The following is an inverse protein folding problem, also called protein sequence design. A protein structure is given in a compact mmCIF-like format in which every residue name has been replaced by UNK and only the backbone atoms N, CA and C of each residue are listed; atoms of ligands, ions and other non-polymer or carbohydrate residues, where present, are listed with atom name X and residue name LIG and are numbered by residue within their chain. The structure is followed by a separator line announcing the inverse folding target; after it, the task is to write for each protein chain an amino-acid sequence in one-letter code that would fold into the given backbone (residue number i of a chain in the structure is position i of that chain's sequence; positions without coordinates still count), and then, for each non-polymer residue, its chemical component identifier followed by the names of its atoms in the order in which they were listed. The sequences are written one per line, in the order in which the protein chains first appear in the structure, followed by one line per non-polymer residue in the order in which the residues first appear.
data_IF_511257766446
#
_entry.id   IF_511257766446
#
_cell.length_a   1.000
_cell.length_b   1.000
_cell.length_c   1.000
_cell.angle_alpha   90.00
_cell.angle_beta   90.00
_cell.angle_gamma   90.00
#
_symmetry.space_group_name_H-M   'P 1'
#
loop_
_entity.id
_entity.type
_entity.pdbx_description
1 polymer ?
#
# COMPACT_ATOMS: atom_id res chain seq x y z
N UNK A 1 13.33 6.17 -16.46
CA UNK A 1 13.64 4.97 -16.29
C UNK A 1 14.21 4.64 -15.14
N UNK A 2 14.87 3.16 -15.13
CA UNK A 2 15.83 2.62 -14.27
C UNK A 2 16.93 1.95 -14.77
N UNK A 3 17.44 2.47 -15.72
CA UNK A 3 18.72 2.59 -16.56
C UNK A 3 19.64 1.69 -15.83
N UNK A 4 20.53 2.24 -14.85
CA UNK A 4 21.31 1.74 -14.05
C UNK A 4 20.85 0.74 -12.99
N UNK A 5 19.99 0.50 -12.29
CA UNK A 5 19.22 -0.60 -11.76
C UNK A 5 19.24 -1.84 -12.56
N UNK A 6 18.73 -1.45 -13.80
CA UNK A 6 18.66 -3.21 -14.81
C UNK A 6 19.64 -3.19 -15.37
N UNK A 7 20.92 -2.06 -15.34
CA UNK A 7 22.42 -2.29 -16.53
C UNK A 7 22.63 -3.16 -15.77
N UNK A 8 22.39 -3.03 -14.28
CA UNK A 8 23.15 -4.11 -13.14
C UNK A 8 22.70 -5.59 -13.14
N UNK A 9 21.57 -5.69 -13.65
CA UNK A 9 20.73 -6.76 -13.65
C UNK A 9 21.38 -7.45 -14.93
N UNK A 10 21.54 -6.67 -16.18
CA UNK A 10 21.89 -7.01 -17.38
C UNK A 10 22.80 -7.56 -17.56
N UNK A 11 23.89 -6.76 -16.27
CA UNK A 11 25.26 -7.51 -16.31
C UNK A 11 25.55 -8.90 -16.37
N UNK A 12 24.87 -9.12 -15.13
CA UNK A 12 24.73 -10.67 -14.72
C UNK A 12 24.49 -11.89 -15.81
N UNK A 13 23.41 -11.31 -16.63
CA UNK A 13 22.87 -12.33 -17.85
C UNK A 13 24.12 -12.41 -18.85
N UNK A 14 24.90 -11.89 -18.96
CA UNK A 14 26.03 -11.44 -19.91
C UNK A 14 27.10 -11.88 -19.68
N UNK A 15 27.32 -12.60 -18.26
CA UNK A 15 28.50 -13.24 -17.51
C UNK A 15 29.30 -11.95 -16.66
N UNK A 16 28.94 -10.67 -16.59
CA UNK A 16 30.01 -9.58 -16.28
C UNK A 16 29.44 -9.39 -15.00
N UNK A 17 30.07 -8.78 -13.79
CA UNK A 17 30.18 -8.51 -12.98
C UNK A 17 30.13 -9.13 -11.79
N UNK A 18 28.95 -9.04 -10.44
CA UNK A 18 29.14 -10.10 -9.59
C UNK A 18 27.98 -10.33 -8.86
N UNK A 19 27.31 -11.89 -8.56
CA UNK A 19 26.11 -12.01 -7.90
C UNK A 19 26.49 -12.96 -6.59
N UNK A 20 25.43 -12.61 -5.93
CA UNK A 20 25.50 -12.94 -4.48
C UNK A 20 24.99 -14.74 -4.40
N UNK A 21 25.95 -15.72 -4.37
CA UNK A 21 25.31 -17.21 -4.82
C UNK A 21 25.59 -17.85 -3.95
N UNK A 22 24.16 -18.75 -3.26
CA UNK A 22 24.19 -19.37 -1.80
C UNK A 22 24.84 -18.38 -0.63
N UNK A 23 24.89 -17.36 -0.18
CA UNK A 23 25.64 -16.44 0.45
C UNK A 23 26.94 -16.11 0.72
N UNK A 24 27.29 -16.27 -0.90
CA UNK A 24 28.41 -15.64 -0.86
C UNK A 24 28.89 -14.75 -2.29
N UNK A 25 29.66 -13.80 -2.31
CA UNK A 25 29.36 -12.59 -3.41
C UNK A 25 31.10 -13.61 -4.60
N UNK A 26 29.90 -13.93 -5.60
CA UNK A 26 30.81 -14.33 -6.54
C UNK A 26 31.61 -14.01 -8.03
N UNK A 27 31.33 -13.92 -9.22
CA UNK A 27 32.03 -13.66 -10.35
C UNK A 27 30.67 -14.34 -11.15
N UNK A 28 29.63 -13.39 -11.82
CA UNK A 28 28.71 -13.85 -12.63
C UNK A 28 29.02 -15.14 -13.49
N UNK A 29 30.28 -14.82 -14.50
CA UNK A 29 30.08 -15.79 -15.08
C UNK A 29 30.76 -17.04 -14.75
N UNK A 30 31.18 -16.98 -13.88
CA UNK A 30 31.66 -18.78 -13.02
C UNK A 30 30.63 -19.21 -12.70
N UNK A 31 29.33 -18.38 -11.58
CA UNK A 31 28.02 -18.75 -11.65
C UNK A 31 27.10 -19.41 -12.72
N UNK A 32 27.14 -18.55 -13.52
CA UNK A 32 26.21 -19.39 -14.98
C UNK A 32 26.86 -20.92 -15.42
N UNK A 33 28.51 -20.62 -15.21
CA UNK A 33 29.04 -22.11 -15.75
C UNK A 33 28.79 -22.81 -14.88
N UNK A 34 28.92 -22.64 -13.53
CA UNK A 34 28.68 -23.40 -12.46
C UNK A 34 27.41 -24.78 -12.84
N UNK A 35 26.29 -23.60 -13.04
CA UNK A 35 24.51 -23.87 -13.50
C UNK A 35 24.55 -24.50 -14.31
N UNK A 36 25.52 -24.60 -15.36
CA UNK A 36 25.20 -24.78 -17.21
C UNK A 36 24.55 -23.84 -17.80
N UNK A 37 24.72 -22.69 -17.32
CA UNK A 37 24.07 -21.72 -17.86
C UNK A 37 24.96 -20.94 -19.36
N UNK A 38 24.83 -20.24 -20.07
CA UNK A 38 25.85 -19.77 -21.40
C UNK A 38 25.20 -18.38 -21.19
N UNK A 39 26.39 -17.47 -20.56
CA UNK A 39 25.83 -16.04 -20.68
C UNK A 39 25.17 -15.40 -21.49
N UNK A 40 24.50 -14.52 -22.09
CA UNK A 40 23.35 -14.36 -22.95
C UNK A 40 24.22 -13.64 -24.03
N UNK A 41 24.04 -13.51 -25.28
CA UNK A 41 24.57 -12.55 -26.34
C UNK A 41 23.69 -11.40 -26.59
N UNK A 42 23.56 -10.26 -26.25
CA UNK A 42 23.30 -9.11 -27.30
C UNK A 42 23.26 -9.08 -28.66
N UNK A 43 22.28 -8.65 -28.92
CA UNK A 43 22.17 -8.62 -30.32
C UNK A 43 22.06 -6.73 -30.29
N UNK A 44 21.53 -6.41 -31.40
CA UNK A 44 21.33 -4.86 -31.91
C UNK A 44 20.22 -4.51 -31.21
N UNK A 45 20.45 -3.80 -30.41
CA UNK A 45 19.34 -2.64 -29.44
C UNK A 45 18.91 -3.67 -28.09
N UNK A 46 18.86 -4.83 -28.03
CA UNK A 46 18.93 -5.75 -26.94
C UNK A 46 19.31 -4.92 -25.67
N UNK A 47 20.25 -4.74 -25.39
CA UNK A 47 21.34 -4.01 -24.44
C UNK A 47 20.16 -2.86 -24.06
N UNK A 48 19.66 -2.06 -25.09
CA UNK A 48 18.78 -0.39 -24.40
C UNK A 48 17.22 -1.00 -23.98
N UNK A 49 16.82 -2.03 -24.76
CA UNK A 49 15.74 -2.95 -24.44
C UNK A 49 15.81 -3.42 -23.18
N UNK A 50 16.66 -3.78 -22.69
CA UNK A 50 16.61 -4.76 -21.28
C UNK A 50 16.90 -3.52 -19.93
N UNK A 51 17.28 -2.27 -20.26
CA UNK A 51 18.04 -1.64 -19.45
C UNK A 51 16.76 -0.17 -19.33
N UNK A 52 16.00 -0.47 -20.43
CA UNK A 52 14.91 1.09 -20.55
C UNK A 52 13.84 0.50 -20.19
N UNK A 53 13.14 1.10 -18.61
CA UNK A 53 12.05 0.57 -18.53
C UNK A 53 11.59 0.92 -17.14
N UNK A 54 10.85 0.62 -16.57
CA UNK A 54 10.50 1.37 -15.07
C UNK A 54 10.29 0.06 -14.03
N UNK A 55 10.72 -0.90 -14.64
CA UNK A 55 10.45 -2.56 -13.59
C UNK A 55 10.93 -2.34 -12.39
N UNK A 56 12.09 -1.91 -12.27
CA UNK A 56 12.90 -1.36 -10.77
C UNK A 56 12.52 -0.79 -9.92
N UNK A 57 11.10 0.41 -10.06
CA UNK A 57 10.83 1.46 -9.27
C UNK A 57 9.69 1.01 -9.27
N UNK A 58 9.04 -0.02 -10.04
CA UNK A 58 7.66 -0.50 -10.02
C UNK A 58 7.71 -1.92 -9.12
N UNK A 59 8.62 -2.60 -9.35
CA UNK A 59 8.77 -3.65 -8.02
C UNK A 59 9.21 -2.82 -6.56
N UNK A 60 10.02 -2.13 -6.84
CA UNK A 60 10.08 -1.28 -5.53
C UNK A 60 8.46 -0.72 -4.95
N UNK A 61 7.92 -0.21 -5.54
CA UNK A 61 6.45 0.24 -5.40
C UNK A 61 5.93 -0.62 -4.88
N UNK A 62 5.55 -1.55 -5.82
CA UNK A 62 4.68 -3.13 -4.96
C UNK A 62 5.19 -3.81 -3.73
N UNK A 63 6.45 -3.64 -3.34
CA UNK A 63 6.74 -3.82 -1.91
C UNK A 63 6.55 -3.39 -0.74
N UNK A 64 6.85 -1.63 -1.59
CA UNK A 64 6.25 -0.81 -0.87
C UNK A 64 4.86 -0.62 0.20
N UNK A 65 4.04 -0.68 -1.14
CA UNK A 65 2.23 -0.90 -0.86
C UNK A 65 1.91 -1.94 -0.55
N UNK A 66 2.64 -3.11 -0.55
CA UNK A 66 2.18 -4.51 0.42
C UNK A 66 2.44 -4.42 2.24
N UNK A 67 4.05 -3.65 2.32
CA UNK A 67 4.16 -3.37 3.94
C UNK A 67 2.65 -2.27 4.08
N UNK A 68 2.09 -0.75 3.78
CA UNK A 68 1.53 0.15 3.98
C UNK A 68 0.40 -0.61 3.95
N UNK A 69 -0.47 -1.90 3.51
CA UNK A 69 -1.61 -2.35 3.24
C UNK A 69 -1.47 -3.29 4.51
N UNK A 70 -0.15 -3.89 4.88
CA UNK A 70 0.00 -4.56 6.65
C UNK A 70 -0.42 -3.47 7.09
N UNK A 71 0.62 -1.92 7.49
CA UNK A 71 0.41 -1.61 8.07
C UNK A 71 -0.92 -0.76 8.69
N UNK A 72 -1.36 -0.60 7.23
CA UNK A 72 -2.93 -0.19 7.56
C UNK A 72 -4.19 -1.25 8.49
N UNK A 73 -3.66 -2.11 7.83
CA UNK A 73 -4.42 -3.24 8.56
C UNK A 73 -4.10 -3.10 10.04
N UNK A 74 -2.64 -3.13 10.85
CA UNK A 74 -2.37 -2.84 11.85
C UNK A 74 -2.89 -1.95 12.82
N UNK A 75 -3.27 -0.61 12.21
CA UNK A 75 -2.97 0.56 12.82
C UNK A 75 -4.63 0.10 12.89
N UNK A 76 -5.41 -0.26 12.25
CA UNK A 76 -7.21 -0.71 12.44
C UNK A 76 -7.00 -1.68 13.70
N UNK A 77 -6.34 -2.55 13.72
CA UNK A 77 -6.32 -3.29 14.77
C UNK A 77 -5.70 -2.58 16.43
N UNK A 78 -4.90 -1.71 16.29
CA UNK A 78 -4.47 -0.67 17.37
C UNK A 78 -5.61 0.08 17.80
N UNK A 79 -6.30 0.62 16.71
CA UNK A 79 -7.36 1.31 17.08
C UNK A 79 -8.39 0.84 17.75
N UNK A 80 -9.11 -0.58 17.46
CA UNK A 80 -9.99 -1.30 17.80
C UNK A 80 -10.00 -1.33 19.28
N UNK A 81 -8.10 -2.10 19.87
CA UNK A 81 -7.39 -2.36 21.29
C UNK A 81 -7.72 -1.10 21.84
N UNK A 82 -7.92 0.16 21.29
CA UNK A 82 -7.81 1.53 22.06
C UNK A 82 -9.65 1.63 22.41
N UNK A 83 -10.08 1.41 21.58
CA UNK A 83 -11.29 1.92 21.57
C UNK A 83 -12.16 0.95 23.21
N UNK A 84 -11.20 -0.58 22.96
CA UNK A 84 -12.14 -1.44 24.24
C UNK A 84 -10.94 -1.00 25.32
N UNK A 85 -9.97 -0.39 25.20
CA UNK A 85 -9.47 0.08 26.25
C UNK A 85 -10.23 1.26 27.14
N UNK A 86 -10.63 1.83 26.15
CA UNK A 86 -11.21 3.43 26.97
C UNK A 86 -12.72 3.20 26.85
N UNK A 87 -13.41 2.02 26.83
CA UNK A 87 -15.05 1.73 26.93
C UNK A 87 -15.13 3.12 25.81
N UNK A 88 -15.02 2.60 24.65
CA UNK A 88 -15.60 3.70 23.99
C UNK A 88 -17.28 3.31 23.30
N UNK A 89 -17.98 4.53 22.86
CA UNK A 89 -19.20 3.57 22.18
C UNK A 89 -18.79 3.31 21.27
N UNK A 90 -19.84 2.56 20.48
CA UNK A 90 -19.89 1.82 19.17
C UNK A 90 -20.32 2.46 18.15
N UNK A 91 -20.96 3.73 18.11
CA UNK A 91 -21.93 4.28 17.10
C UNK A 91 -21.65 5.13 16.25
N UNK A 92 -20.35 5.42 16.41
CA UNK A 92 -19.09 5.78 15.30
C UNK A 92 -18.50 4.58 14.43
N UNK A 93 -18.71 3.66 14.73
CA UNK A 93 -18.35 2.49 13.51
C UNK A 93 -19.68 2.13 12.63
N UNK A 94 -20.94 2.61 13.57
CA UNK A 94 -22.11 2.35 12.93
C UNK A 94 -22.06 2.20 11.27
N UNK A 95 -22.85 1.14 10.43
CA UNK A 95 -23.05 0.96 9.10
C UNK A 95 -23.60 2.85 8.63
N UNK A 96 -24.73 2.63 9.08
CA UNK A 96 -25.92 4.21 8.43
C UNK A 96 -24.38 5.14 8.69
N UNK A 97 -24.08 5.72 9.76
CA UNK A 97 -23.70 6.78 10.00
C UNK A 97 -21.90 7.04 8.98
N UNK A 98 -21.63 6.01 8.66
CA UNK A 98 -20.63 5.89 7.93
C UNK A 98 -20.55 5.66 6.19
N UNK A 99 -22.24 5.27 6.00
CA UNK A 99 -22.61 4.98 4.66
C UNK A 99 -22.94 6.78 4.55
N UNK A 100 -24.11 7.58 5.07
CA UNK A 100 -24.19 8.79 4.93
C UNK A 100 -22.93 9.79 4.45
N UNK A 101 -21.45 8.95 4.41
CA UNK A 101 -21.07 9.90 3.59
C UNK A 101 -19.81 9.13 2.56
N UNK A 102 -20.08 9.20 1.80
CA UNK A 102 -20.00 8.52 0.17
C UNK A 102 -18.46 7.99 0.03
N UNK A 103 -17.88 7.80 0.76
CA UNK A 103 -16.50 7.27 0.38
C UNK A 103 -16.36 5.85 1.36
N UNK A 104 -15.29 5.10 0.20
CA UNK A 104 -15.69 3.48 -0.19
C UNK A 104 -14.34 3.11 1.46
N UNK A 105 -13.37 4.06 1.33
CA UNK A 105 -12.88 3.47 2.34
C UNK A 105 -12.71 3.85 3.43
N UNK A 106 -13.40 4.81 4.09
CA UNK A 106 -14.46 5.12 5.50
C UNK A 106 -15.25 3.72 5.89
N UNK A 107 -16.11 3.14 5.08
CA UNK A 107 -16.92 2.41 5.24
C UNK A 107 -16.41 1.43 5.37
N UNK A 108 -15.17 0.86 4.65
CA UNK A 108 -14.43 -0.49 4.73
C UNK A 108 -14.11 -0.36 6.05
N UNK A 109 -13.04 0.92 6.45
CA UNK A 109 -12.51 0.67 7.54
C UNK A 109 -13.77 0.37 8.83
N UNK A 110 -14.93 1.44 8.85
CA UNK A 110 -15.84 1.15 9.93
C UNK A 110 -16.45 -0.24 9.93
N UNK A 111 -16.34 -1.20 8.58
CA UNK A 111 -16.70 -2.66 8.35
C UNK A 111 -15.74 -3.53 9.24
N UNK A 112 -14.77 -3.24 9.29
CA UNK A 112 -13.08 -4.02 9.61
C UNK A 112 -13.29 -3.58 11.16
N UNK A 113 -13.62 -2.24 11.73
CA UNK A 113 -13.69 -2.03 12.74
C UNK A 113 -15.09 -3.00 13.50
N UNK A 114 -16.24 -2.88 13.12
CA UNK A 114 -17.32 -3.68 13.52
C UNK A 114 -17.03 -5.42 13.74
N UNK A 115 -16.24 -5.91 12.41
CA UNK A 115 -16.34 -7.10 12.64
C UNK A 115 -14.98 -7.78 13.61
N UNK A 116 -13.92 -6.62 13.86
CA UNK A 116 -13.20 -6.84 15.12
C UNK A 116 -13.64 -6.79 16.66
N UNK A 117 -14.71 -5.99 16.51
CA UNK A 117 -14.87 -5.88 17.80
C UNK A 117 -16.19 -6.42 18.20
N UNK A 118 -16.45 -7.65 16.91
CA UNK A 118 -17.69 -8.15 17.15
C UNK A 118 -17.75 -9.44 18.39
N UNK A 119 -18.54 -9.03 19.96
CA UNK A 119 -18.61 -10.24 20.54
C UNK A 119 -17.68 -9.66 21.97
N UNK A 120 -16.60 -8.22 21.49
CA UNK A 120 -16.18 -7.10 22.77
C UNK A 120 -17.39 -7.05 23.51
N UNK A 121 -16.54 -7.14 25.13
CA UNK A 121 -17.57 -6.57 26.24
C UNK A 121 -17.18 -5.17 26.78
N UNK A 122 -16.30 -4.68 26.25
CA UNK A 122 -14.93 -3.67 26.40
C UNK A 122 -16.07 -2.31 25.74
N UNK A 123 -16.23 -2.84 24.64
CA UNK A 123 -17.06 -1.62 23.93
C UNK A 123 -18.50 -1.32 24.37
N UNK A 124 -18.90 -0.10 24.76
CA UNK A 124 -20.23 0.07 25.21
C UNK A 124 -21.59 0.20 24.10
N UNK A 125 -22.63 0.14 23.95
CA UNK A 125 -23.58 0.02 23.30
C UNK A 125 -23.97 1.43 23.96
N UNK A 126 -23.98 2.22 23.01
CA UNK A 126 -24.52 3.73 23.26
C UNK A 126 -26.21 3.64 23.94
N UNK A 127 -26.62 2.77 22.91
CA UNK A 127 -28.15 2.83 23.39
C UNK A 127 -28.51 2.28 24.34
N UNK A 128 -27.93 1.10 24.58
CA UNK A 128 -28.32 0.99 26.64
C UNK A 128 -27.48 1.49 27.65
N UNK A 129 -25.98 2.24 27.26
CA UNK A 129 -25.68 2.99 27.93
C UNK A 129 -26.27 4.39 28.78
N UNK A 130 -26.76 4.77 27.30
CA UNK A 130 -27.83 6.29 27.47
C UNK A 130 -28.97 6.43 26.89
N UNK A 131 -29.26 5.84 26.09
CA UNK A 131 -31.12 5.87 25.57
C UNK A 131 -31.82 4.87 26.73
N UNK A 132 -31.54 3.98 27.05
CA UNK A 132 -32.37 3.46 27.52
C UNK A 132 -32.28 3.33 29.06
N UNK A 133 -31.78 4.11 29.90
CA UNK A 133 -31.60 5.08 30.80
C UNK A 133 -32.80 5.92 31.15
N UNK A 134 -33.21 5.95 32.19
CA UNK A 134 -33.94 6.90 32.78
C UNK A 134 -33.07 7.85 33.31
N UNK A 135 -32.55 8.73 33.44
CA UNK A 135 -31.41 9.96 34.18
C UNK A 135 -32.30 10.90 34.49
N UNK A 136 -31.89 11.06 35.84
CA UNK A 136 -32.74 12.34 36.64
C UNK A 136 -32.27 13.15 37.00
N UNK A 137 -31.08 13.54 36.06
CA UNK A 137 -29.90 14.42 36.36
C UNK A 137 -29.98 15.20 35.07
N UNK A 138 -29.60 16.56 35.43
CA UNK A 138 -29.64 17.52 34.19
C UNK A 138 -28.48 17.73 33.73
N UNK A 139 -27.12 16.81 34.19
CA UNK A 139 -26.04 17.29 34.36
C UNK A 139 -25.43 15.85 33.56
N UNK A 140 -24.45 15.66 32.34
CA UNK A 140 -24.28 14.07 32.34
C UNK A 140 -22.69 13.96 33.38
N UNK A 141 -22.76 12.71 33.71
CA UNK A 141 -21.13 12.98 34.62
C UNK A 141 -20.23 12.33 33.72
N UNK A 142 -20.81 11.20 32.83
CA UNK A 142 -19.86 10.89 31.64
C UNK A 142 -19.83 11.47 30.00
N UNK A 143 -18.76 11.10 29.55
CA UNK A 143 -18.21 12.29 28.80
C UNK A 143 -19.05 11.26 27.52
N UNK A 144 -20.21 12.77 26.54
CA UNK A 144 -20.84 12.05 25.67
C UNK A 144 -19.88 11.34 24.47
N UNK A 145 -18.87 11.76 23.88
CA UNK A 145 -18.12 10.64 22.94
C UNK A 145 -16.80 11.10 22.98
N UNK A 146 -16.38 9.86 22.55
CA UNK A 146 -14.85 9.66 22.66
C UNK A 146 -13.60 10.68 22.27
N UNK A 147 -12.71 10.63 22.43
CA UNK A 147 -11.52 11.42 21.47
C UNK A 147 -11.72 11.15 20.44
N UNK A 148 -11.70 12.28 19.45
CA UNK A 148 -11.57 12.29 17.75
C UNK A 148 -10.28 11.12 17.43
N UNK A 149 -9.20 11.22 18.17
CA UNK A 149 -8.29 9.70 17.84
C UNK A 149 -9.20 8.44 18.09
N UNK A 150 -9.93 8.30 18.47
CA UNK A 150 -10.94 7.08 18.99
C UNK A 150 -11.88 7.07 17.80
N UNK A 151 -12.95 8.22 17.87
CA UNK A 151 -13.99 8.12 16.93
C UNK A 151 -13.84 8.27 16.02
N UNK A 152 -12.75 9.24 15.25
CA UNK A 152 -12.52 9.59 13.91
C UNK A 152 -11.36 8.68 13.15
N UNK A 153 -11.47 6.98 13.75
CA UNK A 153 -10.69 6.31 13.04
C UNK A 153 -11.00 6.13 11.61
N UNK A 154 -12.32 6.03 11.13
CA UNK A 154 -12.97 5.77 9.87
C UNK A 154 -12.51 6.73 8.98
N UNK A 155 -12.97 7.94 9.10
CA UNK A 155 -12.38 9.38 8.80
C UNK A 155 -11.50 8.93 8.33
N UNK A 156 -10.44 9.02 9.19
CA UNK A 156 -8.37 9.08 9.35
C UNK A 156 -7.67 8.19 8.44
N UNK A 157 -8.30 6.83 8.99
CA UNK A 157 -7.78 5.73 7.46
C UNK A 157 -8.17 5.37 6.43
N UNK A 158 -9.58 5.64 6.44
CA UNK A 158 -10.49 5.73 5.12
C UNK A 158 -9.71 6.06 3.88
N UNK A 159 -9.41 7.61 4.05
CA UNK A 159 -8.24 7.99 2.75
C UNK A 159 -7.27 7.20 2.50
N UNK A 160 -6.69 6.51 3.21
CA UNK A 160 -5.47 5.76 3.30
C UNK A 160 -6.00 4.33 2.61
N UNK A 161 -6.45 3.98 2.59
CA UNK A 161 -7.84 3.20 2.08
C UNK A 161 -7.81 3.00 0.97
N UNK A 162 -8.55 4.29 0.05
CA UNK A 162 -8.73 4.52 -0.97
C UNK A 162 -7.69 5.11 -1.72
N UNK A 163 -6.28 5.34 -1.42
CA UNK A 163 -5.27 5.38 -1.91
C UNK A 163 -4.54 4.11 -2.24
N UNK A 164 -4.76 3.58 -1.22
CA UNK A 164 -3.97 1.99 -1.09
C UNK A 164 -4.27 1.04 -2.11
N UNK A 165 -5.64 1.15 -2.41
CA UNK A 165 -6.27 0.82 -3.84
C UNK A 165 -5.96 1.41 -4.97
N UNK A 166 -5.81 2.67 -4.99
CA UNK A 166 -5.73 3.53 -6.16
C UNK A 166 -4.07 3.35 -6.72
N UNK A 167 -3.43 3.14 -6.10
CA UNK A 167 -1.88 2.39 -5.95
C UNK A 167 -2.01 1.15 -6.68
N UNK A 168 -2.43 0.45 -5.29
CA UNK A 168 -2.41 -0.81 -6.69
C UNK A 168 -2.60 -1.29 -7.98
N UNK A 169 -4.07 -0.84 -8.43
CA UNK A 169 -4.57 -0.04 -9.49
C UNK A 169 -3.41 -0.08 -10.50
N UNK A 170 -2.97 1.18 -10.26
CA UNK A 170 -1.63 1.95 -10.69
C UNK A 170 -0.41 1.10 -11.34
N UNK A 171 -0.06 0.40 -10.11
CA UNK A 171 1.48 -0.80 -10.18
C UNK A 171 0.47 -2.13 -11.29
N UNK A 172 -0.10 -2.78 -10.91
CA UNK A 172 -1.17 -3.78 -11.80
C UNK A 172 -1.13 -3.07 -13.13
N UNK A 173 -1.61 -2.21 -13.28
CA UNK A 173 -1.53 -1.64 -15.04
C UNK A 173 0.27 -1.77 -15.68
N UNK A 174 1.13 -0.84 -15.10
CA UNK A 174 2.56 -0.45 -15.06
C UNK A 174 3.04 -2.16 -15.42
N UNK A 175 2.64 -3.03 -14.15
CA UNK A 175 3.68 -4.54 -14.35
C UNK A 175 2.67 -5.10 -15.58
N UNK A 176 1.80 -4.79 -16.29
CA UNK A 176 1.37 -5.63 -17.50
C UNK A 176 1.73 -4.25 -18.71
N UNK A 177 2.31 -3.69 -18.56
CA UNK A 177 2.64 -2.85 -19.73
C UNK A 177 4.05 -2.78 -20.41
N UNK A 178 3.79 -2.55 -21.37
CA UNK A 178 5.50 -2.22 -22.29
C UNK A 178 5.85 -1.08 -22.16
N UNK A 179 6.96 -1.12 -21.49
CA UNK A 179 8.01 0.14 -20.69
C UNK A 179 9.16 0.18 -21.46
N UNK A 180 9.02 0.31 -23.17
CA UNK A 180 10.02 1.01 -23.60
C UNK A 180 9.72 2.13 -24.41
N UNK A 181 11.25 1.94 -25.32
CA UNK A 181 10.82 2.95 -26.94
C UNK A 181 11.80 2.51 -27.76
N UNK A 182 11.59 2.23 -28.95
CA UNK A 182 10.51 2.37 -29.45
C UNK A 182 9.45 0.89 -29.25
N UNK A 183 8.40 0.95 -29.39
CA UNK A 183 7.29 0.16 -29.36
C UNK A 183 7.20 -0.76 -30.51
N UNK A 184 7.41 -2.30 -30.74
CA UNK A 184 6.75 -3.02 -31.73
C UNK A 184 5.50 -3.54 -31.94
N UNK A 185 4.50 -3.16 -33.04
CA UNK A 185 3.71 -3.23 -33.05
C UNK A 185 3.43 -4.67 -33.55
N UNK A 186 2.98 -5.95 -33.26
CA UNK A 186 2.91 -7.02 -34.53
C UNK A 186 2.08 -7.33 -35.45
N UNK A 187 0.75 -6.36 -35.21
CA UNK A 187 -0.27 -6.93 -35.90
C UNK A 187 -0.41 -5.71 -36.64
N UNK A 188 0.21 -4.66 -37.06
CA UNK A 188 0.34 -3.73 -37.66
C UNK A 188 1.25 -3.57 -38.51
N UNK A 189 2.46 -4.53 -38.06
CA UNK A 189 4.20 -4.39 -38.66
C UNK A 189 4.55 -3.11 -38.35
N UNK A 190 4.14 -2.10 -37.65
CA UNK A 190 4.70 -0.93 -37.76
C UNK A 190 5.49 -0.68 -36.15
N UNK A 191 6.20 0.68 -36.27
CA UNK A 191 7.20 0.64 -35.33
C UNK A 191 7.17 2.54 -34.79
N UNK A 192 6.57 2.04 -33.35
CA UNK A 192 5.93 3.78 -33.17
C UNK A 192 7.25 4.37 -32.13
N UNK A 193 7.54 5.51 -31.44
CA UNK A 193 8.23 6.27 -31.24
C UNK A 193 7.90 6.84 -29.66
N UNK A 194 7.66 6.64 -28.89
CA UNK A 194 7.58 7.10 -27.48
C UNK A 194 7.99 7.11 -26.19
N UNK A 195 7.55 7.66 -25.25
CA UNK A 195 7.94 7.65 -24.01
C UNK A 195 7.48 6.68 -23.04
N UNK A 196 7.21 5.49 -23.49
CA UNK A 196 6.60 4.69 -22.50
C UNK A 196 7.44 4.37 -21.38
N UNK A 197 8.83 4.47 -21.52
CA UNK A 197 9.79 4.65 -20.32
C UNK A 197 9.71 4.99 -18.98
N UNK A 198 8.91 6.25 -19.58
CA UNK A 198 8.54 7.43 -18.36
C UNK A 198 8.08 6.90 -17.33
N UNK A 199 8.55 7.28 -16.05
CA UNK A 199 7.95 6.49 -14.50
C UNK A 199 7.54 7.62 -13.83
N UNK A 200 6.32 8.29 -14.73
CA UNK A 200 6.04 9.55 -13.73
C UNK A 200 4.53 8.50 -13.14
N UNK A 201 3.97 7.13 -13.32
CA UNK A 201 2.60 7.04 -13.07
C UNK A 201 3.26 6.37 -11.38
N UNK A 202 4.57 5.73 -12.00
CA UNK A 202 5.06 5.24 -10.87
C UNK A 202 5.65 6.03 -9.15
N UNK A 203 6.07 6.91 -9.50
CA UNK A 203 7.05 7.72 -9.32
C UNK A 203 5.86 8.85 -8.20
N UNK A 204 4.88 9.13 -9.12
CA UNK A 204 3.78 9.78 -8.20
C UNK A 204 2.74 9.14 -7.70
N UNK A 205 2.39 8.34 -7.52
CA UNK A 205 1.84 7.26 -6.74
C UNK A 205 2.74 6.75 -5.68
N UNK A 206 4.05 6.58 -5.97
CA UNK A 206 5.09 6.50 -4.79
C UNK A 206 4.49 7.49 -3.64
N UNK A 207 4.99 8.64 -4.26
CA UNK A 207 4.78 10.04 -3.43
C UNK A 207 3.24 9.93 -2.41
N UNK A 208 2.39 9.64 -3.32
CA UNK A 208 1.07 10.03 -2.82
C UNK A 208 1.06 8.41 -1.35
N UNK A 209 1.58 7.35 -1.84
CA UNK A 209 1.65 6.40 -1.04
C UNK A 209 2.72 7.06 0.38
N UNK A 210 3.62 7.80 0.37
CA UNK A 210 4.36 8.55 1.37
C UNK A 210 3.29 9.38 2.39
N UNK A 211 2.72 10.41 1.79
CA UNK A 211 1.41 10.85 2.59
C UNK A 211 0.81 10.20 2.97
N UNK A 212 0.32 9.21 2.66
CA UNK A 212 -0.97 7.78 3.49
C UNK A 212 -0.29 7.63 4.54
N UNK A 213 0.82 7.02 4.40
CA UNK A 213 1.64 6.40 5.41
C UNK A 213 2.07 7.57 6.35
N UNK A 214 2.29 8.90 6.10
CA UNK A 214 2.18 9.94 7.18
C UNK A 214 1.21 10.40 7.78
N UNK A 215 0.08 10.38 7.37
CA UNK A 215 -1.18 10.13 7.89
C UNK A 215 -1.54 9.17 8.85
N UNK A 216 -1.16 7.96 8.28
CA UNK A 216 -1.63 6.78 9.55
C UNK A 216 -0.69 6.87 10.93
N UNK A 217 0.75 7.11 10.49
CA UNK A 217 1.49 7.36 11.95
C UNK A 217 0.98 8.87 12.88
N UNK A 218 0.54 9.45 12.31
CA UNK A 218 -0.03 10.62 12.73
C UNK A 218 -1.41 10.62 13.81
N UNK A 219 -2.48 9.49 13.33
CA UNK A 219 -3.12 8.73 14.03
C UNK A 219 -2.62 7.99 15.03
N UNK A 220 -1.48 7.10 14.91
CA UNK A 220 -0.65 6.43 15.60
C UNK A 220 -0.11 7.26 17.15
N UNK A 221 0.26 8.09 16.88
CA UNK A 221 0.89 9.22 17.76
C UNK A 221 -0.13 9.81 18.55
N UNK A 222 -1.21 10.27 17.83
CA UNK A 222 -2.20 10.78 18.67
C UNK A 222 -3.25 9.46 19.64
N UNK A 223 -2.79 8.42 19.19
CA UNK A 223 -3.84 6.93 20.18
C UNK A 223 -2.72 7.18 21.35
N UNK A 224 -1.49 7.01 21.26
CA UNK A 224 -0.26 6.89 22.39
C UNK A 224 -0.68 8.00 23.09
N UNK A 225 -0.65 9.38 22.36
CA UNK A 225 -0.38 9.99 23.43
C UNK A 225 -1.92 10.77 24.49
#
# INVERSE_FOLDING_TARGET
GDLVQLAHIALTLIGEGEVFYQGKLCNAATVLQENGLKPFSMRIREGLSVTNGTSVMTGIGIVNLIYAKKLLRWSVAASVMMNEIAASYDDFMAQSLNEAKHHKGQQEIAAMMREWVAGSKCVLQRENELYNQVHKEKIFEHKVQPYYSLRCVPQILGPIYDELENAEEVLINEINSACDNPIVDPDTQNIYHGGNFHGDYISFEMDKLKIAVTKLTMLCERQIN
#
